data_IF_910740859104
#
_entry.id   IF_910740859104
#
_cell.length_a   1.000
_cell.length_b   1.000
_cell.length_c   1.000
_cell.angle_alpha   90.00
_cell.angle_beta   90.00
_cell.angle_gamma   90.00
#
_symmetry.space_group_name_H-M   'P 1'
#
loop_
_entity.id
_entity.type
_entity.pdbx_description
1 polymer ?
#
# COMPACT_ATOMS: atom_id res chain seq x y z
N UNK A 1 -5.04 -7.89 -16.87
CA UNK A 1 -4.95 -7.26 -15.20
C UNK A 1 -3.62 -6.86 -14.93
N UNK A 2 -3.11 -5.67 -14.31
CA UNK A 2 -1.58 -5.54 -13.99
C UNK A 2 -1.91 -7.02 -12.56
N UNK A 3 -0.49 -7.28 -12.41
CA UNK A 3 -0.22 -8.14 -11.31
C UNK A 3 0.80 -7.63 -10.69
N UNK A 4 0.61 -6.88 -9.53
CA UNK A 4 1.80 -6.52 -8.61
C UNK A 4 1.93 -6.95 -7.07
N UNK A 5 3.09 -7.42 -7.41
CA UNK A 5 3.36 -7.59 -5.41
C UNK A 5 4.01 -6.44 -4.59
N UNK A 6 3.58 -6.68 -3.29
CA UNK A 6 3.67 -5.92 -2.50
C UNK A 6 5.33 -6.65 -1.94
N UNK A 7 6.45 -5.89 -2.19
CA UNK A 7 7.62 -6.38 -1.17
C UNK A 7 7.78 -6.97 0.33
N UNK A 8 6.26 -6.63 0.80
CA UNK A 8 6.53 -6.16 2.47
C UNK A 8 6.38 -7.22 2.64
N UNK A 9 5.96 -8.82 2.25
CA UNK A 9 6.61 -10.16 2.61
C UNK A 9 8.13 -10.71 3.18
N UNK A 10 9.04 -9.76 2.12
CA UNK A 10 10.34 -9.82 2.28
C UNK A 10 10.95 -9.15 3.01
N UNK A 11 10.00 -7.93 3.79
CA UNK A 11 10.73 -6.42 4.60
C UNK A 11 11.68 -7.28 5.69
N UNK A 12 11.84 -7.87 6.00
CA UNK A 12 13.20 -8.53 6.66
C UNK A 12 14.40 -8.66 6.57
N UNK A 13 14.25 -8.96 5.02
CA UNK A 13 15.60 -9.22 3.88
C UNK A 13 15.98 -7.73 2.94
N UNK A 14 16.97 -7.75 2.44
CA UNK A 14 17.51 -6.48 1.35
C UNK A 14 16.61 -7.00 0.12
N UNK A 15 16.24 -5.98 -0.43
CA UNK A 15 15.44 -6.17 -1.74
C UNK A 15 16.72 -6.16 -2.84
N UNK A 16 16.83 -7.88 -3.04
CA UNK A 16 17.93 -8.12 -4.65
C UNK A 16 17.33 -8.13 -5.85
N UNK A 17 18.51 -8.01 -6.46
CA UNK A 17 18.32 -8.18 -7.72
C UNK A 17 17.80 -9.34 -8.36
N UNK A 18 18.04 -10.52 -7.71
CA UNK A 18 17.66 -11.92 -7.32
C UNK A 18 16.67 -12.15 -7.40
N UNK A 19 15.85 -11.54 -5.78
CA UNK A 19 14.41 -11.31 -6.24
C UNK A 19 13.85 -10.61 -6.95
N UNK A 20 14.39 -9.81 -7.43
CA UNK A 20 13.13 -9.11 -8.42
C UNK A 20 13.29 -9.82 -9.73
N UNK A 21 13.95 -10.53 -10.04
CA UNK A 21 14.03 -11.76 -11.40
C UNK A 21 13.39 -13.07 -11.24
N UNK A 22 13.34 -13.70 -9.81
CA UNK A 22 12.49 -14.36 -9.28
C UNK A 22 10.91 -14.32 -9.60
N UNK A 23 10.74 -12.99 -9.08
CA UNK A 23 9.58 -11.95 -9.13
C UNK A 23 8.75 -11.70 -10.48
N UNK A 24 9.85 -11.26 -11.04
CA UNK A 24 9.59 -11.44 -13.01
C UNK A 24 9.15 -12.54 -13.75
N UNK A 25 10.14 -13.48 -13.20
CA UNK A 25 10.38 -15.34 -13.58
C UNK A 25 8.84 -15.80 -13.02
N UNK A 26 8.33 -15.16 -12.37
CA UNK A 26 6.90 -15.95 -11.41
C UNK A 26 5.40 -14.84 -12.27
N UNK A 27 5.93 -14.46 -13.17
CA UNK A 27 4.64 -13.58 -13.98
C UNK A 27 4.08 -12.08 -13.62
N UNK A 28 4.54 -11.60 -12.72
CA UNK A 28 4.15 -10.52 -12.31
C UNK A 28 4.90 -9.13 -13.03
N UNK A 29 4.07 -8.77 -13.50
CA UNK A 29 3.93 -7.19 -14.14
C UNK A 29 4.62 -5.96 -13.31
N UNK A 30 4.88 -6.02 -11.98
CA UNK A 30 5.16 -4.59 -11.26
C UNK A 30 5.09 -5.17 -9.92
N UNK A 31 5.64 -4.00 -8.83
CA UNK A 31 5.96 -4.29 -7.67
C UNK A 31 5.40 -2.84 -6.89
N UNK A 32 5.43 -2.96 -6.23
CA UNK A 32 5.19 -1.93 -4.80
C UNK A 32 6.59 -2.33 -3.77
N UNK A 33 7.02 -1.36 -3.54
CA UNK A 33 8.30 -1.23 -2.68
C UNK A 33 7.92 -0.93 -1.32
N UNK A 34 7.64 -1.60 -0.47
CA UNK A 34 7.81 -1.68 1.17
C UNK A 34 8.92 -0.79 1.69
N UNK A 35 9.08 0.73 1.65
CA UNK A 35 10.32 1.31 2.25
C UNK A 35 10.37 1.03 3.88
N UNK A 36 11.31 -0.11 3.74
CA UNK A 36 12.05 -0.02 5.52
C UNK A 36 13.50 -0.47 5.22
N UNK A 37 14.23 0.27 6.25
CA UNK A 37 15.76 0.61 6.43
C UNK A 37 16.76 -0.64 6.42
N UNK A 38 15.76 -1.78 6.32
CA UNK A 38 16.86 -3.30 6.53
C UNK A 38 16.43 -3.68 4.71
N UNK A 39 15.22 -3.32 4.17
CA UNK A 39 14.46 -3.89 3.22
C UNK A 39 15.17 -3.25 1.41
N UNK A 40 15.11 -2.01 1.82
CA UNK A 40 15.37 -1.18 0.38
C UNK A 40 15.89 0.43 1.33
N UNK A 41 17.17 0.62 0.96
CA UNK A 41 18.21 1.44 1.06
C UNK A 41 17.61 3.32 0.20
N UNK A 42 16.79 3.04 0.39
CA UNK A 42 16.37 4.50 -0.81
C UNK A 42 17.09 5.96 -0.36
N UNK A 43 17.86 5.89 0.98
CA UNK A 43 18.67 7.07 1.03
C UNK A 43 20.01 6.78 0.45
N UNK A 44 20.09 5.66 -0.51
CA UNK A 44 21.82 5.58 -1.09
C UNK A 44 21.04 5.82 -2.37
N UNK A 45 21.48 6.56 -3.37
CA UNK A 45 21.46 6.82 -4.59
C UNK A 45 21.97 5.79 -5.49
N UNK A 46 23.30 5.24 -5.20
CA UNK A 46 23.41 4.44 -6.15
C UNK A 46 23.09 2.58 -6.13
N UNK A 47 22.76 2.50 -4.53
CA UNK A 47 21.22 1.52 -4.51
C UNK A 47 19.76 1.58 -4.81
N UNK A 48 19.07 2.84 -5.46
CA UNK A 48 18.30 3.47 -6.24
C UNK A 48 18.59 2.69 -7.47
N UNK A 49 19.71 3.55 -7.68
CA UNK A 49 19.99 3.09 -9.18
C UNK A 49 20.50 1.25 -9.72
N UNK A 50 20.97 1.11 -8.60
CA UNK A 50 20.84 -0.42 -8.85
C UNK A 50 19.49 -1.21 -8.92
N UNK A 51 19.02 -1.23 -7.74
CA UNK A 51 17.36 -1.40 -8.37
C UNK A 51 16.79 -1.02 -9.41
N UNK A 52 16.68 0.04 -9.74
CA UNK A 52 16.08 0.82 -11.17
C UNK A 52 16.39 -0.05 -12.40
N UNK A 53 17.57 -0.50 -12.55
CA UNK A 53 18.43 -0.96 -13.76
C UNK A 53 17.73 -2.08 -13.42
N UNK A 54 17.69 -2.76 -12.33
CA UNK A 54 17.31 -4.45 -12.54
C UNK A 54 15.89 -4.28 -12.70
N UNK A 55 15.14 -3.65 -12.20
CA UNK A 55 13.67 -3.43 -12.55
C UNK A 55 13.17 -3.17 -14.43
N UNK A 56 14.36 -2.12 -15.20
CA UNK A 56 14.09 -2.30 -16.35
C UNK A 56 14.84 -3.76 -16.82
N UNK A 57 15.42 -4.43 -16.57
CA UNK A 57 16.33 -5.06 -17.03
C UNK A 57 15.20 -6.42 -17.01
N UNK A 58 13.97 -6.92 -15.99
CA UNK A 58 12.96 -7.49 -15.83
C UNK A 58 12.22 -7.24 -16.33
N UNK A 59 12.14 -6.08 -16.80
CA UNK A 59 10.22 -5.46 -17.08
C UNK A 59 9.49 -5.05 -15.88
N UNK A 60 9.79 -4.83 -14.78
CA UNK A 60 9.01 -4.80 -13.58
C UNK A 60 8.43 -3.60 -13.39
N UNK A 61 7.41 -2.92 -13.28
CA UNK A 61 7.21 -1.59 -12.86
C UNK A 61 7.28 -1.15 -11.55
N UNK A 62 7.74 -0.26 -10.81
CA UNK A 62 7.84 0.28 -9.52
C UNK A 62 6.60 1.05 -9.96
N UNK A 63 4.88 0.39 -9.31
CA UNK A 63 3.60 0.79 -9.30
C UNK A 63 3.48 2.12 -8.39
N UNK A 64 4.04 1.60 -6.90
CA UNK A 64 3.99 2.09 -5.60
C UNK A 64 4.94 1.63 -4.55
N UNK A 65 5.55 3.29 -4.11
CA UNK A 65 6.25 2.47 -2.64
C UNK A 65 5.04 2.97 -1.84
N UNK A 66 5.12 2.07 -0.61
CA UNK A 66 4.53 1.98 0.76
C UNK A 66 5.44 3.05 1.85
N UNK A 67 4.83 4.02 2.14
CA UNK A 67 6.31 5.15 2.97
C UNK A 67 6.40 4.22 4.15
N UNK A 68 7.62 4.71 4.84
CA UNK A 68 8.31 4.26 5.51
C UNK A 68 7.57 4.51 7.20
N UNK A 69 6.98 3.34 7.69
CA UNK A 69 6.69 3.45 9.10
C UNK A 69 7.46 3.12 10.12
N UNK A 70 8.68 3.20 9.71
CA UNK A 70 10.00 3.24 10.97
C UNK A 70 11.29 3.19 10.52
N UNK A 71 11.91 3.87 10.94
CA UNK A 71 13.52 4.12 10.84
C UNK A 71 14.56 4.17 11.95
N UNK A 72 15.96 4.45 11.69
CA UNK A 72 16.64 3.77 12.13
C UNK A 72 16.69 2.45 13.35
N UNK A 73 16.22 1.49 11.98
CA UNK A 73 16.12 0.02 13.16
C UNK A 73 17.52 -0.15 13.42
N UNK A 74 18.19 -0.33 15.15
CA UNK A 74 19.15 -0.52 15.57
C UNK A 74 18.98 -1.90 15.89
N UNK A 75 20.41 -2.74 15.27
CA UNK A 75 21.21 -4.35 15.28
C UNK A 75 20.29 -4.83 17.08
N UNK A 76 19.43 -5.43 16.76
CA UNK A 76 19.37 -6.24 18.20
C UNK A 76 17.73 -5.52 18.60
N UNK A 77 17.12 -4.96 18.10
CA UNK A 77 15.61 -3.76 18.30
C UNK A 77 14.91 -4.68 17.30
N UNK A 78 13.86 -5.24 17.85
CA UNK A 78 12.32 -5.64 17.30
C UNK A 78 11.72 -4.38 16.46
N UNK A 79 12.15 -2.85 17.01
CA UNK A 79 11.14 -1.40 16.27
C UNK A 79 12.19 -0.69 16.33
N UNK A 80 11.99 -0.02 15.17
CA UNK A 80 12.75 1.37 14.59
C UNK A 80 12.03 2.57 15.75
N UNK A 81 11.97 4.19 15.34
CA UNK A 81 11.46 5.02 15.49
C UNK A 81 10.30 4.95 14.77
N UNK A 82 8.99 5.15 15.21
CA UNK A 82 8.03 5.05 14.87
C UNK A 82 7.95 6.19 13.83
N UNK A 83 7.58 6.08 12.47
CA UNK A 83 6.83 7.38 11.25
C UNK A 83 5.74 7.59 11.28
N UNK A 84 4.76 8.93 11.84
CA UNK A 84 4.09 9.10 11.93
C UNK A 84 3.25 11.26 11.51
N UNK A 85 3.04 10.90 10.22
CA UNK A 85 2.57 11.99 9.94
C UNK A 85 1.57 13.19 10.65
N UNK A 86 0.78 12.16 11.60
CA UNK A 86 -0.38 12.60 12.41
C UNK A 86 0.08 12.84 13.90
N UNK A 87 1.70 13.09 14.17
CA UNK A 87 2.06 13.04 15.50
C UNK A 87 1.89 14.58 16.05
N UNK A 88 1.52 14.27 17.11
CA UNK A 88 1.21 15.96 17.73
C UNK A 88 2.39 16.79 18.30
N UNK A 89 3.39 15.97 18.24
CA UNK A 89 4.77 16.78 18.63
C UNK A 89 5.60 17.32 17.46
N UNK A 90 5.81 18.25 17.41
CA UNK A 90 6.21 19.09 15.92
C UNK A 90 6.99 18.80 15.38
N UNK A 91 8.05 18.48 16.73
CA UNK A 91 9.75 17.81 15.92
C UNK A 91 9.46 16.27 15.20
N UNK A 92 8.86 15.35 16.22
CA UNK A 92 8.91 14.08 15.16
C UNK A 92 7.98 13.97 14.47
N UNK A 93 7.15 15.15 14.03
CA UNK A 93 6.16 15.40 12.59
C UNK A 93 6.67 15.61 11.46
N UNK A 94 7.69 16.74 12.01
CA UNK A 94 8.60 16.89 10.81
C UNK A 94 9.72 16.11 10.49
N UNK A 95 10.28 15.62 11.44
CA UNK A 95 11.13 14.41 10.88
C UNK A 95 10.40 13.44 10.41
N UNK A 96 9.22 12.90 10.18
CA UNK A 96 8.37 11.75 9.77
C UNK A 96 8.17 12.32 8.41
N UNK A 97 8.07 13.68 8.32
CA UNK A 97 7.51 14.33 6.47
C UNK A 97 9.03 14.22 6.10
N UNK A 98 10.31 14.79 6.22
CA UNK A 98 11.51 14.70 5.77
C UNK A 98 11.95 13.22 5.74
N UNK A 99 11.69 12.20 6.66
CA UNK A 99 12.01 10.84 6.15
C UNK A 99 11.01 10.16 4.55
N UNK A 100 9.52 10.98 4.92
CA UNK A 100 8.66 10.51 3.53
C UNK A 100 9.17 11.31 2.30
N UNK A 101 9.76 12.08 2.38
CA UNK A 101 10.29 13.15 1.46
C UNK A 101 11.22 12.51 0.92
N UNK A 102 12.01 11.80 1.67
CA UNK A 102 13.39 10.86 1.17
C UNK A 102 12.87 9.78 0.45
N UNK A 103 12.35 9.20 0.81
CA UNK A 103 11.63 8.17 -0.27
C UNK A 103 10.83 8.54 -1.37
N UNK A 104 10.23 9.51 -1.51
CA UNK A 104 9.59 9.97 -2.79
C UNK A 104 10.51 10.93 -4.05
N UNK A 105 11.61 10.77 -3.00
CA UNK A 105 12.81 11.34 -3.78
C UNK A 105 13.69 10.13 -4.50
N UNK A 106 13.11 9.03 -4.78
CA UNK A 106 13.39 7.59 -5.28
C UNK A 106 12.47 7.93 -6.88
N UNK A 107 11.09 9.06 -6.77
CA UNK A 107 10.77 9.12 -8.26
C UNK A 107 11.68 9.80 -9.07
N UNK A 108 12.78 10.42 -8.91
CA UNK A 108 13.62 11.33 -9.31
C UNK A 108 14.65 10.09 -10.59
N UNK A 109 15.33 9.10 -9.97
CA UNK A 109 15.62 7.87 -10.43
C UNK A 109 14.59 6.79 -11.11
N UNK A 110 13.43 6.11 -10.50
CA UNK A 110 12.85 5.38 -10.52
C UNK A 110 11.24 5.81 -10.40
N UNK A 111 10.64 6.20 -11.77
CA UNK A 111 9.40 6.92 -11.79
C UNK A 111 8.29 6.16 -11.27
N UNK A 112 7.66 6.35 -10.65
CA UNK A 112 6.70 5.62 -9.90
C UNK A 112 4.79 6.27 -9.29
N UNK A 113 4.01 5.81 -9.37
CA UNK A 113 2.89 6.28 -9.48
C UNK A 113 2.43 6.49 -8.13
N UNK A 114 2.13 5.83 -7.22
CA UNK A 114 1.92 5.83 -5.67
C UNK A 114 3.07 6.03 -4.68
N UNK A 115 2.09 6.78 -3.40
CA UNK A 115 3.15 6.60 -2.24
C UNK A 115 2.02 6.37 -1.83
N UNK A 116 2.07 5.18 -1.36
CA UNK A 116 0.93 4.65 -0.14
C UNK A 116 1.07 4.98 1.21
N UNK A 117 0.30 5.78 2.02
CA UNK A 117 0.21 6.38 3.10
C UNK A 117 -0.43 6.19 4.43
N UNK A 118 -0.26 5.74 5.26
CA UNK A 118 -1.35 5.56 6.96
C UNK A 118 -1.38 7.06 7.28
N UNK A 119 -2.19 7.32 8.08
CA UNK A 119 -2.34 9.17 8.71
C UNK A 119 -1.72 8.65 10.14
N UNK A 120 -1.58 7.37 10.34
CA UNK A 120 -0.58 7.39 12.04
C UNK A 120 0.01 5.40 11.99
N UNK A 121 1.08 6.38 12.62
CA UNK A 121 1.95 4.46 12.96
C UNK A 121 1.15 4.39 14.36
N UNK A 122 1.14 2.53 13.67
CA UNK A 122 -0.06 1.79 14.85
C UNK A 122 -1.25 2.35 14.71
N UNK A 123 -2.40 1.68 15.87
CA UNK A 123 -3.86 1.58 16.26
C UNK A 123 -3.87 3.25 16.58
N UNK A 124 -4.70 3.85 15.75
CA UNK A 124 -5.01 5.60 16.16
C UNK A 124 -6.37 5.81 16.82
N UNK A 125 -6.57 6.74 17.65
CA UNK A 125 -7.86 6.94 18.50
C UNK A 125 -8.15 8.24 17.66
N UNK A 126 -9.53 8.60 17.52
CA UNK A 126 -9.66 9.68 16.84
C UNK A 126 -9.46 10.89 17.84
N UNK A 127 -8.73 12.08 17.82
CA UNK A 127 -7.99 12.88 17.94
C UNK A 127 -8.05 14.88 16.61
N UNK A 128 -8.76 15.25 17.33
CA UNK A 128 -8.85 16.50 16.41
C UNK A 128 -7.57 17.32 16.22
N UNK A 129 -6.39 17.33 16.96
CA UNK A 129 -5.18 17.56 17.19
C UNK A 129 -4.42 16.51 15.99
N UNK A 130 -5.00 15.48 15.92
CA UNK A 130 -4.08 14.73 15.15
C UNK A 130 -4.49 14.67 13.63
N UNK A 131 -5.68 14.92 13.41
CA UNK A 131 -6.40 15.55 12.10
C UNK A 131 -5.69 16.65 11.52
N UNK A 132 -5.52 17.70 12.53
CA UNK A 132 -4.61 18.98 12.25
C UNK A 132 -3.42 18.79 11.59
N UNK A 133 -2.75 17.98 12.68
CA UNK A 133 -0.66 17.33 12.28
C UNK A 133 -1.06 16.49 10.72
N UNK A 134 -2.07 15.47 10.52
CA UNK A 134 -2.18 14.76 9.32
C UNK A 134 -2.00 15.91 8.26
N UNK A 135 -2.96 16.55 8.09
CA UNK A 135 -3.35 17.96 7.41
C UNK A 135 -2.38 18.87 6.84
N UNK A 136 -1.25 19.39 7.87
CA UNK A 136 -0.91 19.83 7.84
C UNK A 136 1.00 19.19 7.17
N UNK A 137 1.16 17.95 7.49
CA UNK A 137 1.59 17.47 7.10
C UNK A 137 1.61 16.79 5.33
N UNK A 138 0.38 16.54 4.93
CA UNK A 138 -0.14 16.50 3.81
C UNK A 138 0.03 17.13 2.55
N UNK A 139 -0.64 18.70 3.28
CA UNK A 139 -0.53 20.00 2.26
C UNK A 139 1.30 20.04 2.24
N UNK A 140 2.08 19.95 2.72
CA UNK A 140 3.26 19.87 2.29
C UNK A 140 3.90 18.61 1.53
N UNK A 141 3.58 17.01 2.00
CA UNK A 141 4.26 16.55 1.22
C UNK A 141 3.54 15.64 -0.50
N UNK A 142 1.99 16.39 -0.39
CA UNK A 142 1.03 16.65 -1.79
C UNK A 142 1.38 17.48 -2.74
N UNK A 143 2.53 18.72 -2.74
CA UNK A 143 3.05 19.85 -3.34
C UNK A 143 4.11 18.80 -3.60
N UNK A 144 4.96 18.59 -2.65
CA UNK A 144 6.48 17.73 -3.22
C UNK A 144 6.07 16.46 -3.56
N UNK A 145 5.22 15.31 -4.05
CA UNK A 145 5.14 14.11 -4.49
C UNK A 145 4.90 14.48 -5.79
N UNK A 146 3.54 15.36 -6.27
CA UNK A 146 3.10 16.13 -7.13
C UNK A 146 4.13 16.85 -8.15
N UNK A 147 5.30 17.43 -7.52
CA UNK A 147 6.43 17.70 -8.10
C UNK A 147 7.26 16.76 -8.88
N UNK A 148 6.94 15.96 -8.34
CA UNK A 148 8.00 14.15 -9.28
C UNK A 148 6.68 13.39 -9.70
N UNK A 149 5.77 13.92 -10.01
CA UNK A 149 4.41 13.04 -10.73
C UNK A 149 4.10 12.27 -10.13
N UNK A 150 3.70 11.98 -8.61
CA UNK A 150 3.99 10.66 -7.83
C UNK A 150 2.10 11.62 -6.72
N UNK A 151 1.32 10.48 -6.87
CA UNK A 151 0.62 10.57 -6.44
C UNK A 151 0.37 10.20 -4.90
N UNK A 152 -0.38 10.55 -3.70
CA UNK A 152 -0.27 10.28 -2.33
C UNK A 152 -1.56 9.78 -2.34
N UNK A 153 -1.59 8.19 -2.23
CA UNK A 153 -2.83 7.21 -1.62
C UNK A 153 -2.84 6.88 -0.11
N UNK A 154 -3.78 7.39 0.53
CA UNK A 154 -3.86 7.02 2.06
C UNK A 154 -5.04 5.97 1.89
N UNK A 155 -4.01 4.99 2.63
CA UNK A 155 -4.52 3.45 2.85
C UNK A 155 -5.89 3.37 4.42
N UNK A 156 -6.91 2.53 4.22
CA UNK A 156 -7.86 2.34 5.14
C UNK A 156 -7.65 1.58 5.92
N UNK A 157 -7.31 1.96 7.37
CA UNK A 157 -6.65 0.66 8.23
C UNK A 157 -8.05 0.87 9.53
N UNK A 158 -7.83 0.02 10.10
CA UNK A 158 -8.70 -0.76 11.40
C UNK A 158 -8.95 0.30 12.47
N UNK A 159 -8.90 1.34 12.36
CA UNK A 159 -8.62 2.05 13.83
C UNK A 159 -9.14 3.69 13.38
N UNK A 160 -10.01 4.30 14.55
CA UNK A 160 -10.83 5.46 14.33
C UNK A 160 -10.57 6.83 13.31
N UNK A 161 -8.96 6.48 13.36
CA UNK A 161 -8.33 8.21 12.42
C UNK A 161 -8.02 7.42 10.92
N UNK A 162 -7.96 6.18 10.80
CA UNK A 162 -8.02 5.36 9.13
C UNK A 162 -9.17 4.49 8.95
N UNK A 163 -10.26 5.12 9.32
CA UNK A 163 -11.38 3.79 8.82
C UNK A 163 -11.78 4.68 7.61
N UNK A 164 -12.15 3.92 6.67
CA UNK A 164 -13.02 4.66 5.43
C UNK A 164 -13.36 5.81 5.65
N UNK A 165 -14.61 5.57 6.77
CA UNK A 165 -15.50 6.96 6.46
C UNK A 165 -14.66 8.40 7.41
N UNK A 166 -13.68 7.63 8.12
CA UNK A 166 -12.77 9.03 8.54
C UNK A 166 -11.97 9.15 7.37
N UNK A 167 -11.35 8.69 6.42
CA UNK A 167 -10.71 9.50 5.41
C UNK A 167 -11.13 10.05 4.47
N UNK A 168 -12.95 9.57 4.06
CA UNK A 168 -13.71 10.42 3.64
C UNK A 168 -13.85 11.95 4.10
N UNK A 169 -13.90 11.82 5.34
CA UNK A 169 -14.15 13.05 6.07
C UNK A 169 -12.93 14.42 5.95
N UNK A 170 -12.17 12.95 6.04
CA UNK A 170 -10.50 13.96 6.03
C UNK A 170 -10.83 14.55 4.98
N UNK A 171 -10.26 14.07 4.10
CA UNK A 171 -10.03 14.99 2.37
C UNK A 171 -11.52 15.64 2.07
N UNK A 172 -12.80 15.44 2.60
CA UNK A 172 -14.10 16.44 2.04
C UNK A 172 -13.74 17.28 2.88
N UNK A 173 -13.21 17.59 4.37
CA UNK A 173 -12.98 18.73 5.29
C UNK A 173 -11.55 20.13 5.02
N UNK A 174 -10.55 18.79 4.29
CA UNK A 174 -9.30 19.78 4.09
C UNK A 174 -9.13 20.03 2.74
N UNK A 175 -10.19 20.14 1.82
CA UNK A 175 -10.48 20.19 0.31
C UNK A 175 -8.77 19.62 0.10
N UNK A 176 -8.22 18.82 0.55
CA UNK A 176 -7.01 17.94 0.08
C UNK A 176 -7.38 17.03 -1.70
N UNK A 177 -7.85 17.65 -2.71
CA UNK A 177 -8.42 16.82 -3.59
C UNK A 177 -7.66 16.31 -4.65
N UNK A 178 -6.20 16.36 -4.35
CA UNK A 178 -5.19 15.51 -5.15
C UNK A 178 -4.62 14.29 -4.63
N UNK A 179 -5.68 14.19 -3.27
CA UNK A 179 -5.07 12.73 -2.51
C UNK A 179 -6.31 11.67 -3.09
N UNK A 180 -5.71 10.40 -3.49
CA UNK A 180 -6.68 9.35 -3.99
C UNK A 180 -6.63 8.70 -2.43
N UNK A 181 -7.20 7.24 -2.92
CA UNK A 181 -6.95 5.76 -2.17
C UNK A 181 -6.71 5.03 -1.89
N UNK A 182 -5.75 4.12 -1.43
CA UNK A 182 -5.65 3.20 -1.21
C UNK A 182 -6.46 2.33 -0.79
N UNK A 183 -7.18 0.98 -1.17
CA UNK A 183 -8.11 0.39 -0.70
C UNK A 183 -7.99 -1.01 -0.39
N UNK A 184 -7.92 -1.26 0.99
CA UNK A 184 -6.98 -2.66 1.79
C UNK A 184 -8.38 -3.67 2.29
N UNK A 185 -8.00 -4.54 1.48
CA UNK A 185 -9.56 -5.44 1.80
C UNK A 185 -8.93 -6.21 2.90
N UNK A 186 -7.95 -6.40 3.62
CA UNK A 186 -8.04 -6.79 4.73
C UNK A 186 -8.43 -6.58 5.72
N UNK A 187 -7.97 -4.43 5.64
CA UNK A 187 -7.96 -4.08 6.61
C UNK A 187 -10.20 -3.39 6.98
N UNK A 188 -10.44 -3.81 5.72
CA UNK A 188 -11.56 -3.56 5.35
C UNK A 188 -12.58 -4.62 6.13
N UNK A 189 -12.25 -5.95 5.83
CA UNK A 189 -12.50 -7.16 6.66
C UNK A 189 -12.69 -6.84 8.51
N UNK A 190 -12.18 -6.57 8.72
CA UNK A 190 -11.69 -6.12 10.13
C UNK A 190 -12.65 -4.48 10.96
N UNK A 191 -13.19 -4.34 9.41
CA UNK A 191 -14.13 -3.16 10.18
C UNK A 191 -15.27 -3.42 9.50
N UNK A 192 -16.02 -2.48 9.15
CA UNK A 192 -18.36 -2.79 8.47
C UNK A 192 -18.21 -3.70 7.74
N UNK A 193 -17.03 -4.20 6.78
CA UNK A 193 -16.63 -5.02 6.15
C UNK A 193 -16.41 -4.81 4.33
N UNK A 194 -15.94 -5.18 3.33
CA UNK A 194 -15.26 -5.24 2.35
C UNK A 194 -16.50 -4.32 1.45
N UNK A 195 -17.41 -4.67 1.23
CA UNK A 195 -18.11 -3.99 0.65
C UNK A 195 -18.55 -2.84 1.03
N UNK A 196 -19.14 -2.52 2.05
CA UNK A 196 -19.22 -1.15 2.52
C UNK A 196 -18.06 -0.30 2.86
N UNK A 197 -16.99 -0.80 3.15
CA UNK A 197 -15.73 0.13 3.19
C UNK A 197 -15.69 0.51 1.73
N UNK A 198 -15.74 -0.14 0.81
CA UNK A 198 -15.23 0.50 -0.47
C UNK A 198 -16.09 0.88 -1.05
N UNK A 199 -17.55 1.57 -0.55
CA UNK A 199 -18.45 1.85 -1.37
C UNK A 199 -18.46 3.51 -0.92
N UNK A 200 -18.16 3.41 0.33
CA UNK A 200 -17.24 4.59 0.95
C UNK A 200 -16.08 5.78 0.46
N UNK A 201 -15.47 4.54 -0.16
CA UNK A 201 -13.78 4.75 -0.82
C UNK A 201 -13.56 4.92 -2.35
N UNK A 202 -14.82 4.53 -3.17
CA UNK A 202 -14.78 3.93 -4.57
C UNK A 202 -14.03 5.07 -5.53
N UNK A 203 -14.74 6.48 -5.31
CA UNK A 203 -14.93 7.23 -6.58
C UNK A 203 -13.27 7.74 -6.06
N UNK A 204 -12.55 7.43 -5.25
CA UNK A 204 -11.19 8.04 -4.89
C UNK A 204 -10.43 6.94 -5.02
N UNK A 205 -10.26 5.99 -4.85
CA UNK A 205 -9.56 4.35 -5.08
C UNK A 205 -8.49 4.78 -6.63
N UNK A 206 -7.19 4.51 -5.79
CA UNK A 206 -6.63 4.39 -7.03
C UNK A 206 -5.46 3.13 -7.03
N UNK A 207 -5.91 2.85 -6.23
CA UNK A 207 -4.67 1.25 -5.69
C UNK A 207 -5.24 0.71 -5.19
N UNK A 208 -4.89 -0.50 -4.46
CA UNK A 208 -4.93 -1.57 -3.80
C UNK A 208 -4.35 -2.03 -2.99
N UNK A 209 -4.76 -2.49 -1.69
CA UNK A 209 -3.74 -4.06 -0.89
C UNK A 209 -4.54 -5.06 -0.88
N UNK A 210 -4.22 -6.09 -1.29
CA UNK A 210 -5.81 -7.31 -1.58
C UNK A 210 -4.64 -8.71 -0.75
N UNK A 211 -5.44 -8.72 0.20
CA UNK A 211 -4.78 -9.94 1.05
C UNK A 211 -5.84 -9.85 2.04
N UNK A 212 -6.26 -11.37 2.43
CA UNK A 212 -6.87 -12.24 3.34
C UNK A 212 -6.30 -12.29 4.90
N UNK A 213 -7.65 -11.74 5.72
CA UNK A 213 -7.54 -12.44 6.91
C UNK A 213 -9.09 -13.52 7.93
N UNK A 214 -8.93 -13.80 8.97
CA UNK A 214 -9.98 -14.34 9.73
C UNK A 214 -11.40 -13.38 10.18
N UNK A 215 -10.78 -12.29 10.10
CA UNK A 215 -11.53 -11.37 10.66
C UNK A 215 -11.52 -10.96 12.10
N UNK A 216 -10.39 -11.70 12.79
CA UNK A 216 -9.84 -11.33 14.05
C UNK A 216 -8.63 -10.31 13.99
N UNK A 217 -7.68 -10.46 13.19
CA UNK A 217 -6.22 -9.46 12.67
C UNK A 217 -5.84 -9.72 11.56
N UNK A 218 -5.08 -8.56 11.29
CA UNK A 218 -4.44 -8.19 10.60
C UNK A 218 -3.44 -9.54 9.95
N UNK A 219 -3.43 -10.82 9.18
CA UNK A 219 -2.72 -11.34 8.80
C UNK A 219 -1.73 -11.93 7.74
N UNK A 220 -2.49 -10.79 6.94
CA UNK A 220 -2.16 -10.63 5.37
C UNK A 220 -1.92 -12.27 4.88
N UNK A 221 -2.98 -13.31 4.82
CA UNK A 221 -3.10 -14.07 4.10
C UNK A 221 -2.97 -13.80 2.45
N UNK A 222 -2.66 -15.09 1.58
CA UNK A 222 -3.08 -15.16 0.31
C UNK A 222 -4.55 -14.92 0.57
N UNK A 223 -5.01 -14.37 -0.83
CA UNK A 223 -6.45 -14.13 -1.08
C UNK A 223 -7.57 -15.73 -1.58
N UNK A 224 -7.91 -15.79 -0.51
CA UNK A 224 -9.22 -17.08 -0.59
C UNK A 224 -8.37 -18.16 0.67
N UNK A 225 -7.12 -18.03 1.37
CA UNK A 225 -7.13 -18.60 2.36
C UNK A 225 -7.44 -18.13 3.70
N UNK A 226 -8.19 -16.88 3.90
CA UNK A 226 -9.07 -16.38 5.13
C UNK A 226 -10.55 -16.58 4.77
N UNK A 227 -11.27 -15.65 5.42
CA UNK A 227 -13.32 -15.16 5.31
C UNK A 227 -13.13 -14.41 4.99
N UNK A 228 -12.89 -13.53 3.96
CA UNK A 228 -12.82 -12.67 3.16
C UNK A 228 -13.71 -12.96 1.99
N UNK A 229 -15.62 -12.82 1.72
CA UNK A 229 -16.13 -13.26 0.50
C UNK A 229 -15.41 -12.35 -1.00
N UNK A 230 -15.16 -13.26 -1.25
CA UNK A 230 -14.27 -12.73 -2.74
C UNK A 230 -15.36 -12.54 -3.73
N UNK A 231 -16.37 -13.22 -3.66
CA UNK A 231 -17.32 -12.72 -4.60
C UNK A 231 -17.87 -11.74 -4.32
N UNK A 232 -18.14 -11.24 -2.99
CA UNK A 232 -18.45 -9.43 -3.15
C UNK A 232 -17.60 -8.55 -3.29
N UNK A 233 -16.34 -8.59 -2.99
CA UNK A 233 -15.12 -8.14 -2.99
C UNK A 233 -15.11 -7.93 -4.32
N UNK A 234 -14.58 -8.91 -4.98
CA UNK A 234 -14.36 -8.59 -6.64
C UNK A 234 -15.73 -7.75 -7.50
N UNK A 235 -17.17 -8.05 -7.11
CA UNK A 235 -17.96 -7.39 -7.32
C UNK A 235 -18.04 -6.30 -7.19
N UNK A 236 -17.70 -5.75 -6.09
CA UNK A 236 -17.28 -4.25 -5.53
C UNK A 236 -16.15 -3.49 -6.64
N UNK A 237 -15.18 -4.50 -6.77
CA UNK A 237 -14.73 -4.10 -8.01
C UNK A 237 -14.90 -3.91 -9.04
N UNK A 238 -15.75 -4.75 -9.48
CA UNK A 238 -15.97 -4.36 -11.10
C UNK A 238 -17.09 -3.66 -11.21
N UNK A 239 -17.53 -2.77 -10.48
CA UNK A 239 -17.87 -1.51 -10.88
C UNK A 239 -17.48 -0.12 -10.52
N UNK A 240 -15.89 -0.66 -9.78
CA UNK A 240 -14.89 0.80 -9.36
C UNK A 240 -15.17 1.60 -11.05
N UNK A 241 -15.35 3.01 -10.87
CA UNK A 241 -15.36 3.81 -12.02
C UNK A 241 -14.02 3.84 -12.58
N UNK A 242 -13.06 3.19 -12.78
CA UNK A 242 -11.56 2.32 -13.40
C UNK A 242 -11.31 1.55 -12.79
N UNK A 243 -10.48 0.71 -13.74
CA UNK A 243 -10.00 -0.53 -13.56
C UNK A 243 -9.07 -0.77 -12.06
N UNK A 244 -8.97 -1.16 -10.93
CA UNK A 244 -8.75 -1.02 -9.77
C UNK A 244 -7.37 -1.84 -10.60
N UNK A 245 -5.65 -1.81 -10.05
CA UNK A 245 -4.87 -2.27 -10.04
C UNK A 245 -4.73 -3.59 -8.83
N UNK A 246 -4.19 -4.77 -9.06
CA UNK A 246 -4.61 -5.51 -7.78
C UNK A 246 -2.87 -5.81 -7.18
N UNK A 247 -2.62 -5.18 -5.87
CA UNK A 247 -1.64 -5.41 -5.66
C UNK A 247 -1.82 -6.64 -4.22
N UNK A 248 -0.97 -7.60 -4.40
CA UNK A 248 -0.80 -8.37 -3.31
C UNK A 248 -0.29 -8.18 -2.57
N UNK A 249 -0.41 -7.87 -0.98
CA UNK A 249 0.45 -7.04 -0.09
C UNK A 249 0.16 -8.75 1.52
N UNK A 250 1.56 -9.15 1.12
CA UNK A 250 1.25 -10.56 1.74
C UNK A 250 2.50 -10.62 2.89
N UNK A 251 2.50 -11.35 4.23
CA UNK A 251 3.41 -11.29 5.02
C UNK A 251 3.58 -12.88 5.14
N UNK A 252 4.75 -12.68 5.67
CA UNK A 252 5.79 -13.99 6.28
C UNK A 252 4.59 -14.51 7.56
N UNK A 253 4.59 -15.84 6.92
CA UNK A 253 3.85 -16.58 8.45
C UNK A 253 4.82 -17.87 8.94
N UNK A 254 4.30 -18.17 10.42
CA UNK A 254 5.28 -18.89 10.89
C UNK A 254 5.40 -20.39 9.96
N UNK A 255 4.75 -20.91 8.66
CA UNK A 255 5.27 -21.56 7.83
C UNK A 255 5.94 -20.87 7.00
N UNK A 256 6.64 -19.67 6.82
CA UNK A 256 7.33 -19.04 5.75
C UNK A 256 6.64 -17.86 4.90
N UNK A 257 7.42 -18.08 3.74
CA UNK A 257 6.40 -16.50 2.86
C UNK A 257 5.95 -17.51 2.16
N UNK A 258 4.88 -17.00 1.52
CA UNK A 258 4.49 -17.65 0.57
C UNK A 258 5.49 -17.52 -1.00
N UNK A 259 5.00 -18.97 -1.40
CA UNK A 259 5.76 -19.06 -2.55
C UNK A 259 5.47 -18.47 -3.68
N UNK A 260 6.12 -18.04 -4.51
CA UNK A 260 5.92 -17.09 -5.79
C UNK A 260 4.63 -17.74 -6.85
N UNK A 261 4.83 -19.28 -6.75
CA UNK A 261 4.42 -20.00 -7.17
C UNK A 261 2.71 -20.28 -6.74
N UNK A 262 2.49 -20.10 -5.34
CA UNK A 262 1.25 -19.44 -4.66
C UNK A 262 0.64 -18.23 -5.37
N UNK A 263 1.28 -17.42 -5.00
CA UNK A 263 0.96 -15.88 -5.80
C UNK A 263 0.52 -15.66 -7.22
N UNK A 264 1.52 -16.65 -7.80
CA UNK A 264 0.88 -16.55 -9.31
C UNK A 264 -0.27 -17.00 -9.25
N UNK A 265 -0.92 -18.26 -8.37
CA UNK A 265 -1.85 -19.01 -8.27
C UNK A 265 -3.35 -18.14 -7.91
N UNK A 266 -2.79 -17.64 -7.32
CA UNK A 266 -4.05 -16.92 -6.12
C UNK A 266 -4.20 -15.55 -7.59
N UNK A 267 -3.30 -14.56 -8.26
CA UNK A 267 -3.43 -13.68 -8.85
C UNK A 267 -4.22 -14.51 -10.39
N UNK A 268 -4.10 -15.69 -10.39
CA UNK A 268 -4.61 -16.90 -11.67
C UNK A 268 -6.25 -16.54 -11.21
N UNK A 269 -6.71 -17.25 -10.05
CA UNK A 269 -8.15 -17.02 -9.35
C UNK A 269 -8.68 -15.83 -9.31
N UNK A 270 -7.84 -14.85 -8.87
CA UNK A 270 -8.19 -13.54 -8.96
C UNK A 270 -8.68 -12.88 -10.15
N UNK A 271 -8.09 -13.10 -11.38
CA UNK A 271 -8.30 -12.58 -12.59
C UNK A 271 -9.85 -13.38 -13.38
N UNK A 272 -9.95 -14.75 -13.24
CA UNK A 272 -10.68 -15.35 -13.98
C UNK A 272 -11.98 -14.82 -12.45
N UNK A 273 -12.37 -14.57 -11.75
CA UNK A 273 -13.34 -13.85 -10.46
C UNK A 273 -13.67 -12.63 -11.48
N UNK A 274 -12.95 -11.85 -11.48
CA UNK A 274 -13.15 -10.14 -12.01
C UNK A 274 -13.25 -10.74 -13.17
N UNK A 275 -13.18 -11.30 -14.27
CA UNK A 275 -13.91 -11.47 -15.72
C UNK A 275 -15.12 -11.86 -15.57
N UNK A 276 -15.63 -12.40 -14.67
CA UNK A 276 -16.63 -13.56 -14.50
C UNK A 276 -18.16 -12.15 -14.19
N UNK A 277 -17.31 -11.46 -13.21
CA UNK A 277 -17.87 -10.21 -12.68
C UNK A 277 -18.29 -8.73 -13.79
N UNK A 278 -17.17 -9.22 -14.31
CA UNK A 278 -17.55 -7.67 -15.52
C UNK A 278 -18.49 -8.05 -16.86
N UNK A 279 -18.53 -9.27 -16.98
CA UNK A 279 -19.34 -10.40 -18.00
C UNK A 279 -20.65 -10.15 -17.30
N UNK A 280 -20.93 -10.19 -16.32
CA UNK A 280 -22.30 -9.86 -15.92
C UNK A 280 -22.81 -8.55 -15.64
N UNK A 281 -22.08 -7.65 -15.54
CA UNK A 281 -22.12 -6.31 -15.56
C UNK A 281 -22.79 -5.55 -16.98
N UNK A 282 -21.71 -6.05 -17.91
CA UNK A 282 -22.02 -5.85 -19.27
C UNK A 282 -23.26 -6.12 -19.66
N UNK A 283 -24.08 -7.00 -18.97
CA UNK A 283 -25.51 -7.69 -19.91
C UNK A 283 -26.28 -7.13 -19.02
N UNK A 284 -26.90 -6.52 -17.70
CA UNK A 284 -27.68 -5.63 -17.06
C UNK A 284 -27.53 -4.42 -17.10
#
# INVERSE_FOLDING_TARGET
>A
MQRILSTYQYVNQPLTVSLLAEISQAGMSGIEIFCAPQHFSYRSPERVREIGDALGEYRLELHAMHSPTERDLAPGRESGVAISICDTERIRRLDAVDEIKRALEVAEQIPFRFLVQHLGHGRQMADPRKTDAAFSSLEHLTVFAKARGVTIALENKPDELGSPSSLQHFITDTHLHDLRLCFDTGHAHLEPGVEASFDLMRDRVATTHVHDNHGEKDEHLLPFEGTIDWDVAFGAFAVAPQPLPIVLELKEQAGGKPALDQVRAAFDKIEKNLESKRGRAGKS
#
